data_IF_392947143493
#
_entry.id   IF_392947143493
#
_cell.length_a   1.000
_cell.length_b   1.000
_cell.length_c   1.000
_cell.angle_alpha   90.00
_cell.angle_beta   90.00
_cell.angle_gamma   90.00
#
_symmetry.space_group_name_H-M   'P 1'
#
loop_
_entity.id
_entity.type
_entity.pdbx_description
1 polymer ?
#
# COMPACT_ATOMS: atom_id res chain seq x y z
N UNK A 1 23.80 34.46 17.80
CA UNK A 1 24.15 34.16 16.40
C UNK A 1 23.39 33.07 15.81
N UNK A 2 22.35 33.10 14.93
CA UNK A 2 21.68 31.78 14.24
C UNK A 2 22.23 31.71 12.83
N UNK A 3 22.75 30.50 13.51
CA UNK A 3 23.78 29.58 12.33
C UNK A 3 22.67 29.49 11.16
N UNK A 4 22.70 30.10 9.95
CA UNK A 4 21.93 29.56 8.42
C UNK A 4 22.64 28.25 8.47
N UNK A 5 22.09 27.29 7.66
CA UNK A 5 22.37 25.91 7.47
C UNK A 5 22.53 26.02 5.85
N UNK A 6 23.53 26.33 5.39
CA UNK A 6 23.58 26.16 3.81
C UNK A 6 23.93 25.12 2.99
N UNK A 7 23.00 24.72 2.06
CA UNK A 7 23.35 23.27 1.49
C UNK A 7 24.72 23.35 0.70
N UNK A 8 24.69 22.04 0.04
CA UNK A 8 25.68 21.54 -0.47
C UNK A 8 26.51 22.18 -1.09
N UNK A 9 27.01 23.52 -1.59
CA UNK A 9 27.66 24.55 -2.41
C UNK A 9 28.46 25.70 -0.99
N UNK A 10 28.69 25.78 0.10
CA UNK A 10 29.44 26.27 0.82
C UNK A 10 30.61 26.19 0.46
N UNK A 11 31.11 27.64 -0.04
CA UNK A 11 32.88 27.69 -0.14
C UNK A 11 33.41 27.99 1.57
N UNK A 12 32.92 28.32 2.34
CA UNK A 12 32.79 28.12 3.60
C UNK A 12 31.76 27.52 4.59
N UNK A 13 31.86 26.45 5.30
CA UNK A 13 30.85 26.00 6.23
C UNK A 13 30.73 23.97 6.18
N UNK A 14 29.85 23.86 7.06
CA UNK A 14 29.60 22.38 7.32
C UNK A 14 28.65 22.02 6.39
N UNK A 15 29.10 20.80 5.37
CA UNK A 15 27.98 20.41 4.34
C UNK A 15 26.88 19.21 5.19
N UNK A 16 25.57 19.65 5.08
CA UNK A 16 24.81 19.23 5.50
C UNK A 16 24.06 18.28 4.40
N UNK A 17 24.02 17.20 4.34
CA UNK A 17 24.19 16.05 3.34
C UNK A 17 22.12 15.95 3.50
N UNK A 18 21.61 15.80 4.65
CA UNK A 18 20.10 15.27 4.67
C UNK A 18 19.70 15.65 6.32
N UNK A 19 18.77 16.17 6.42
CA UNK A 19 17.69 16.49 7.99
C UNK A 19 16.35 15.56 8.21
N UNK A 20 17.36 14.74 9.18
CA UNK A 20 16.44 13.76 9.18
C UNK A 20 15.42 14.02 10.92
N UNK A 21 14.05 14.03 10.27
CA UNK A 21 12.90 14.65 11.05
C UNK A 21 12.42 13.54 11.60
N UNK A 22 12.00 13.32 12.83
CA UNK A 22 10.91 12.09 13.46
C UNK A 22 9.62 12.44 14.26
N UNK A 23 8.54 12.55 13.33
CA UNK A 23 7.41 12.47 13.93
C UNK A 23 6.65 11.71 14.94
N UNK A 24 6.31 12.56 15.80
CA UNK A 24 5.56 11.59 17.17
C UNK A 24 4.58 10.68 16.71
N UNK A 25 3.84 10.54 15.35
CA UNK A 25 2.79 9.89 14.92
C UNK A 25 2.67 9.89 13.40
N UNK A 26 2.25 8.59 12.46
CA UNK A 26 1.96 8.64 11.81
C UNK A 26 1.19 9.48 10.86
N UNK A 27 0.22 9.21 11.74
CA UNK A 27 -1.02 10.58 10.77
C UNK A 27 -0.63 11.87 10.73
N UNK A 28 0.24 12.15 11.24
CA UNK A 28 0.95 13.77 11.50
C UNK A 28 2.11 14.02 10.35
N UNK A 29 2.76 12.88 10.08
CA UNK A 29 3.22 12.95 9.05
C UNK A 29 3.23 13.60 7.25
N UNK A 30 2.02 13.59 7.09
CA UNK A 30 1.81 15.15 6.10
C UNK A 30 1.74 16.04 6.72
N UNK A 31 1.30 16.01 7.49
CA UNK A 31 0.69 17.67 8.07
C UNK A 31 1.98 18.03 8.83
N UNK A 32 3.27 17.48 9.15
CA UNK A 32 4.72 17.89 9.44
C UNK A 32 4.83 18.25 8.03
N UNK A 33 4.83 17.15 7.18
CA UNK A 33 5.68 18.12 6.03
C UNK A 33 4.95 18.79 5.13
N UNK A 34 3.89 19.41 5.09
CA UNK A 34 3.31 20.42 4.94
C UNK A 34 4.18 21.64 5.75
N UNK A 35 3.97 21.64 6.96
CA UNK A 35 4.64 22.51 7.83
C UNK A 35 6.14 23.10 8.16
N UNK A 36 6.93 21.85 7.56
CA UNK A 36 8.13 22.33 7.00
C UNK A 36 8.69 22.30 5.49
N UNK A 37 7.73 22.30 4.87
CA UNK A 37 7.70 22.91 3.80
C UNK A 37 8.13 24.54 3.41
N UNK A 38 6.43 24.70 4.05
CA UNK A 38 6.34 26.17 4.23
C UNK A 38 7.57 27.00 5.18
N UNK A 39 7.83 26.38 6.41
CA UNK A 39 8.64 26.87 7.23
C UNK A 39 10.10 27.11 6.03
N UNK A 40 10.53 26.06 5.26
CA UNK A 40 11.84 26.12 4.88
C UNK A 40 11.76 27.18 3.63
N UNK A 41 10.59 27.49 2.55
CA UNK A 41 10.01 28.36 2.07
C UNK A 41 10.27 29.45 2.71
N UNK A 42 9.80 30.11 3.54
CA UNK A 42 9.94 31.29 4.43
C UNK A 42 11.13 31.70 4.39
N UNK A 43 11.87 30.56 4.95
CA UNK A 43 13.46 30.88 5.18
C UNK A 43 14.42 30.97 4.13
N UNK A 44 13.95 30.48 3.28
CA UNK A 44 14.86 30.72 2.23
C UNK A 44 14.30 31.41 0.67
N UNK A 45 13.33 32.07 1.10
CA UNK A 45 12.48 33.77 0.45
C UNK A 45 12.02 32.82 -0.98
N UNK A 46 11.62 31.94 -0.50
CA UNK A 46 10.88 31.31 -2.00
C UNK A 46 9.72 31.52 -2.23
N UNK A 47 8.98 32.38 -2.89
CA UNK A 47 7.71 32.95 -2.98
C UNK A 47 7.10 32.15 -4.32
N UNK A 48 5.92 31.51 -4.82
CA UNK A 48 5.33 31.14 -6.16
C UNK A 48 5.78 32.55 -6.70
N UNK A 49 6.12 32.17 -8.41
CA UNK A 49 6.36 30.71 -8.75
C UNK A 49 7.87 30.31 -8.76
N UNK A 50 8.76 30.54 -8.20
CA UNK A 50 10.19 29.99 -8.04
C UNK A 50 9.88 28.68 -7.35
N UNK A 51 10.57 28.02 -8.05
CA UNK A 51 10.78 26.06 -7.56
C UNK A 51 11.53 26.14 -6.32
N UNK A 52 11.00 24.84 -5.68
CA UNK A 52 11.76 24.51 -4.68
C UNK A 52 13.34 24.06 -4.57
N UNK A 53 13.81 24.60 -3.73
CA UNK A 53 15.83 24.14 -3.42
C UNK A 53 16.20 23.18 -2.87
N UNK A 54 15.08 22.55 -2.07
CA UNK A 54 15.16 21.06 -1.45
C UNK A 54 14.00 20.19 -2.15
N UNK A 55 14.33 19.05 -1.49
CA UNK A 55 13.76 17.82 -1.72
C UNK A 55 13.00 17.22 -0.35
N UNK A 56 11.62 17.23 -0.29
CA UNK A 56 11.58 16.70 1.16
C UNK A 56 11.16 14.81 0.56
N UNK A 57 11.56 13.52 1.78
CA UNK A 57 11.37 12.48 1.23
C UNK A 57 10.55 11.90 2.66
N UNK A 58 9.49 12.05 2.24
CA UNK A 58 8.63 11.02 3.52
C UNK A 58 8.22 9.53 3.39
N UNK A 59 8.88 8.76 4.38
CA UNK A 59 9.11 7.42 4.57
C UNK A 59 7.66 7.06 4.18
N UNK A 60 6.57 7.25 4.89
CA UNK A 60 5.48 6.76 4.63
C UNK A 60 5.25 6.66 3.07
N UNK A 61 5.12 7.34 2.27
CA UNK A 61 4.87 7.30 0.80
C UNK A 61 5.70 5.94 0.67
N UNK A 62 6.74 5.65 0.82
CA UNK A 62 7.15 4.41 0.17
C UNK A 62 6.35 3.32 1.02
N UNK A 63 6.20 3.32 2.19
CA UNK A 63 5.30 2.27 2.99
C UNK A 63 3.74 1.77 2.37
N UNK A 64 3.21 3.19 2.21
CA UNK A 64 1.73 3.41 1.71
C UNK A 64 1.84 2.66 0.37
N UNK A 65 2.97 2.95 -0.84
CA UNK A 65 2.86 2.67 -2.44
C UNK A 65 3.27 0.63 -1.93
N UNK A 66 4.12 0.95 -0.79
CA UNK A 66 4.36 -1.22 -0.55
C UNK A 66 2.71 -1.53 -0.11
N UNK A 67 1.91 -0.84 0.31
CA UNK A 67 1.05 -1.22 1.07
C UNK A 67 -0.43 -1.45 0.47
N UNK A 68 -0.13 -0.63 -1.05
CA UNK A 68 -1.15 -0.43 -1.94
C UNK A 68 -1.27 -2.08 -2.96
N UNK A 69 0.13 -2.25 -3.37
CA UNK A 69 0.92 -3.36 -4.28
C UNK A 69 0.04 -4.26 -3.65
N UNK A 70 0.30 -4.98 -1.84
CA UNK A 70 0.03 -6.05 -1.25
C UNK A 70 -1.01 -6.29 -1.34
N UNK A 71 -1.65 -5.09 -1.22
CA UNK A 71 -3.11 -5.23 -1.04
C UNK A 71 -4.10 -5.33 -2.60
N UNK A 72 -3.52 -5.27 -3.93
CA UNK A 72 -4.05 -5.34 -5.36
C UNK A 72 -3.51 -7.21 -5.16
N UNK A 73 -2.12 -7.81 -4.50
CA UNK A 73 -2.29 -8.73 -4.91
C UNK A 73 -2.78 -9.71 -3.97
N UNK A 74 -3.10 -9.04 -3.21
CA UNK A 74 -4.40 -10.04 -2.54
C UNK A 74 -5.45 -10.21 -2.76
N UNK A 75 -6.37 -9.42 -3.22
CA UNK A 75 -7.37 -9.13 -4.08
C UNK A 75 -7.63 -9.97 -5.43
N UNK A 76 -6.22 -10.08 -6.19
CA UNK A 76 -6.16 -11.11 -7.02
C UNK A 76 -6.29 -12.30 -6.89
N UNK A 77 -5.46 -13.29 -5.76
CA UNK A 77 -5.23 -13.73 -4.74
C UNK A 77 -5.94 -14.72 -4.20
N UNK A 78 -7.20 -13.79 -4.22
CA UNK A 78 -8.84 -13.88 -3.54
C UNK A 78 -9.36 -14.69 -4.65
N UNK A 79 -9.77 -13.46 -5.22
CA UNK A 79 -10.39 -13.91 -7.09
C UNK A 79 -10.35 -15.19 -7.37
N UNK A 80 -8.97 -15.73 -7.21
CA UNK A 80 -8.35 -16.78 -8.36
C UNK A 80 -8.59 -17.62 -7.37
N UNK A 81 -8.51 -17.94 -5.82
CA UNK A 81 -9.02 -18.90 -5.13
C UNK A 81 -10.54 -19.08 -5.13
N UNK A 82 -11.16 -18.14 -5.11
CA UNK A 82 -12.60 -18.00 -5.68
C UNK A 82 -12.89 -18.56 -6.81
N UNK A 83 -11.87 -18.12 -7.59
CA UNK A 83 -12.77 -18.66 -8.59
C UNK A 83 -12.65 -20.58 -8.84
N UNK A 84 -11.58 -20.62 -8.54
CA UNK A 84 -10.89 -22.30 -7.94
C UNK A 84 -12.08 -23.20 -7.36
N UNK A 85 -12.26 -22.39 -6.28
CA UNK A 85 -13.30 -22.75 -5.68
C UNK A 85 -14.76 -23.52 -5.96
N UNK A 86 -15.02 -22.26 -7.15
CA UNK A 86 -16.35 -22.50 -7.63
C UNK A 86 -16.03 -23.75 -8.75
N UNK A 87 -15.36 -23.90 -9.55
CA UNK A 87 -15.01 -24.41 -10.40
C UNK A 87 -15.09 -26.15 -9.90
N UNK A 88 -13.90 -26.08 -8.48
CA UNK A 88 -14.01 -27.45 -7.86
C UNK A 88 -15.53 -28.09 -7.60
N UNK A 89 -16.27 -26.93 -6.97
CA UNK A 89 -17.83 -27.09 -6.43
C UNK A 89 -18.54 -27.53 -7.77
N UNK A 90 -18.27 -27.14 -8.06
CA UNK A 90 -19.13 -27.63 -9.77
C UNK A 90 -19.27 -28.80 -10.29
N UNK A 91 -17.58 -29.27 -10.07
CA UNK A 91 -17.51 -30.56 -10.61
C UNK A 91 -17.63 -31.81 -9.33
N UNK A 92 -17.12 -31.14 -7.88
CA UNK A 92 -17.92 -32.09 -6.96
C UNK A 92 -19.52 -32.42 -7.45
N UNK A 93 -20.48 -31.27 -7.65
CA UNK A 93 -21.77 -31.37 -8.03
C UNK A 93 -21.85 -32.45 -8.89
N UNK A 94 -21.34 -32.74 -10.21
CA UNK A 94 -21.51 -33.33 -11.26
C UNK A 94 -20.81 -34.43 -10.92
N UNK A 95 -20.15 -35.04 -10.39
CA UNK A 95 -19.47 -36.44 -10.24
C UNK A 95 -20.94 -36.57 -8.92
N UNK A 96 -21.69 -35.92 -8.05
CA UNK A 96 -22.56 -36.40 -6.83
C UNK A 96 -23.81 -36.85 -7.81
N UNK A 97 -23.78 -36.02 -8.85
CA UNK A 97 -25.28 -36.48 -9.88
C UNK A 97 -25.30 -37.73 -10.67
N UNK A 98 -23.95 -37.32 -10.91
CA UNK A 98 -23.79 -38.92 -11.75
C UNK A 98 -23.57 -39.96 -11.24
N UNK A 99 -23.30 -39.90 -9.43
CA UNK A 99 -23.15 -41.88 -8.51
C UNK A 99 -24.73 -41.60 -8.17
N UNK A 100 -25.72 -40.64 -8.14
CA UNK A 100 -26.93 -40.89 -7.26
C UNK A 100 -27.54 -40.81 -8.82
N UNK A 101 -27.16 -40.48 -10.04
CA UNK A 101 -27.97 -41.50 -11.47
C UNK A 101 -27.60 -42.62 -11.51
N UNK A 102 -26.86 -43.33 -11.18
CA UNK A 102 -26.37 -44.94 -11.13
C UNK A 102 -26.88 -45.65 -9.83
N UNK A 103 -27.46 -44.59 -9.30
CA UNK A 103 -27.65 -45.61 -7.81
C UNK A 103 -29.25 -45.36 -7.59
N UNK A 104 -29.53 -44.62 -8.80
CA UNK A 104 -31.22 -44.54 -8.39
C UNK A 104 -31.84 -45.51 -8.26
N UNK A 105 -31.75 -46.75 -8.79
CA UNK A 105 -32.61 -48.18 -8.43
C UNK A 105 -32.59 -48.73 -7.19
N UNK A 106 -31.10 -48.20 -6.70
CA UNK A 106 -30.90 -48.89 -5.10
C UNK A 106 -31.45 -48.03 -4.41
N UNK A 107 -31.46 -46.89 -4.71
CA UNK A 107 -32.50 -45.68 -3.55
C UNK A 107 -33.38 -45.88 -3.66
N UNK A 108 -34.32 -45.99 -4.69
CA UNK A 108 -35.87 -46.68 -4.68
C UNK A 108 -35.96 -48.07 -3.92
N UNK A 109 -35.39 -48.97 -4.28
CA UNK A 109 -35.67 -50.12 -3.02
C UNK A 109 -35.34 -50.01 -1.90
N UNK A 110 -34.72 -48.97 -1.41
CA UNK A 110 -34.44 -49.14 -0.20
C UNK A 110 -35.38 -47.82 0.73
N UNK A 111 -35.72 -47.29 -0.72
CA UNK A 111 -37.62 -46.47 0.17
C UNK A 111 -38.64 -47.00 0.03
N UNK A 112 -38.91 -47.93 -0.81
CA UNK A 112 -39.91 -48.85 -0.84
C UNK A 112 -40.13 -50.09 0.23
N UNK A 113 -39.20 -50.71 1.36
CA UNK A 113 -39.15 -51.68 2.48
C UNK A 113 -39.04 -50.29 3.75
#
# INVERSE_FOLDING_TARGET
MSRRIVGNNALSGISVNGILIKSGSPEKLEAAQFQVTNLLRLRHNIYPPQPDDFRLTNQADIVSTFTNIVGLFTVMVVAIAGISLVVGGIGIANIMLVSVVERTREIGIRKAV
#
